data_IF_783628355817
#
_entry.id   IF_783628355817
#
_cell.length_a   1.000
_cell.length_b   1.000
_cell.length_c   1.000
_cell.angle_alpha   90.00
_cell.angle_beta   90.00
_cell.angle_gamma   90.00
#
_symmetry.space_group_name_H-M   'P 1'
#
loop_
_entity.id
_entity.type
_entity.pdbx_description
1 polymer ?
#
# COMPACT_ATOMS: atom_id res chain seq x y z
N UNK A 1 14.19 -20.04 -37.56
CA UNK A 1 14.08 -18.99 -36.86
C UNK A 1 12.53 -18.92 -36.30
N UNK A 2 12.38 -19.64 -34.80
CA UNK A 2 11.22 -19.39 -34.33
C UNK A 2 10.65 -17.87 -33.74
N UNK A 3 9.97 -17.38 -34.45
CA UNK A 3 9.48 -16.34 -34.29
C UNK A 3 8.63 -15.96 -32.47
N UNK A 4 9.37 -16.21 -31.72
CA UNK A 4 8.95 -15.51 -30.42
C UNK A 4 9.22 -14.01 -30.56
N UNK A 5 8.12 -13.70 -30.75
CA UNK A 5 7.01 -12.71 -30.97
C UNK A 5 7.61 -11.58 -29.53
N UNK A 6 8.09 -10.55 -29.56
CA UNK A 6 8.78 -9.40 -28.32
C UNK A 6 7.53 -9.63 -27.32
N UNK A 7 7.00 -10.32 -26.52
CA UNK A 7 6.60 -10.09 -25.78
C UNK A 7 7.22 -8.53 -24.27
N UNK A 8 6.46 -7.44 -24.96
CA UNK A 8 7.26 -6.91 -24.08
C UNK A 8 7.19 -6.85 -22.69
N UNK A 9 8.12 -6.47 -21.68
CA UNK A 9 8.66 -6.69 -20.49
C UNK A 9 7.32 -6.62 -19.77
N UNK A 10 7.43 -7.65 -18.69
CA UNK A 10 6.02 -7.70 -18.03
C UNK A 10 5.72 -6.84 -16.84
N UNK A 11 4.49 -6.07 -16.89
CA UNK A 11 3.79 -4.95 -16.00
C UNK A 11 3.65 -5.97 -14.39
N UNK A 12 4.00 -5.40 -13.89
CA UNK A 12 3.68 -5.73 -12.40
C UNK A 12 3.19 -4.67 -11.40
N UNK A 13 1.25 -4.86 -11.93
CA UNK A 13 0.12 -3.94 -10.65
C UNK A 13 0.16 -4.51 -9.58
N UNK A 14 -0.09 -3.86 -8.83
CA UNK A 14 -0.54 -3.97 -7.36
C UNK A 14 -1.81 -3.05 -6.95
N UNK A 15 -2.74 -3.42 -6.29
CA UNK A 15 -3.96 -2.34 -6.39
C UNK A 15 -4.54 -2.50 -4.73
N UNK A 16 -4.77 -1.28 -4.07
CA UNK A 16 -5.86 -1.55 -3.08
C UNK A 16 -7.13 -1.81 -3.33
N UNK A 17 -7.53 -3.48 -2.72
CA UNK A 17 -8.17 -4.30 -3.44
C UNK A 17 -9.47 -3.77 -2.36
N UNK A 18 -9.63 -3.99 -0.56
CA UNK A 18 -10.66 -3.27 -0.07
C UNK A 18 -9.46 -2.54 1.06
N UNK A 19 -10.51 -1.81 1.56
CA UNK A 19 -9.58 -2.07 3.17
C UNK A 19 -11.04 -1.54 4.35
N UNK A 20 -10.17 -2.29 5.77
CA UNK A 20 -10.98 -2.04 6.54
C UNK A 20 -10.08 -1.11 8.05
N UNK A 21 -10.65 -0.15 8.06
CA UNK A 21 -10.27 0.89 9.31
C UNK A 21 -10.97 0.96 10.66
N UNK A 22 -10.66 0.21 11.46
CA UNK A 22 -11.15 -0.11 13.13
C UNK A 22 -10.84 1.68 13.68
N UNK A 23 -9.91 2.47 12.98
CA UNK A 23 -10.09 3.53 14.25
C UNK A 23 -11.39 4.48 13.70
N UNK A 24 -11.84 5.23 15.38
CA UNK A 24 -13.13 5.92 14.97
C UNK A 24 -13.27 6.78 16.28
N UNK A 25 -13.02 8.22 16.04
CA UNK A 25 -14.02 9.24 17.23
C UNK A 25 -15.17 9.22 17.25
N UNK A 26 -15.54 8.53 18.42
CA UNK A 26 -17.21 8.60 18.53
C UNK A 26 -18.09 9.85 18.91
N UNK A 27 -17.87 10.71 17.50
CA UNK A 27 -18.68 11.58 17.64
C UNK A 27 -19.97 12.00 16.60
N UNK A 28 -21.33 12.24 17.25
CA UNK A 28 -22.51 12.28 17.12
C UNK A 28 -22.58 12.58 15.04
N UNK A 29 -21.76 13.83 15.17
CA UNK A 29 -21.90 14.79 14.30
C UNK A 29 -20.58 14.62 12.71
N UNK A 30 -19.83 13.42 12.95
CA UNK A 30 -18.50 12.71 12.17
C UNK A 30 -18.87 12.64 11.15
N UNK A 31 -18.40 12.82 10.04
CA UNK A 31 -18.98 12.03 8.45
C UNK A 31 -18.13 10.58 8.00
N UNK A 32 -17.58 11.12 6.78
CA UNK A 32 -17.07 9.81 6.01
C UNK A 32 -15.36 9.75 6.87
N UNK A 33 -14.73 8.82 7.18
CA UNK A 33 -13.12 8.95 7.34
C UNK A 33 -12.54 9.61 6.09
N UNK A 34 -11.96 10.49 5.60
CA UNK A 34 -11.07 10.60 4.32
C UNK A 34 -9.47 10.06 4.51
N UNK A 35 -9.82 8.79 4.13
CA UNK A 35 -8.35 7.96 4.18
C UNK A 35 -7.84 8.66 3.06
N UNK A 36 -6.44 8.59 3.55
CA UNK A 36 -5.38 9.37 2.26
C UNK A 36 -4.25 7.89 2.33
N UNK A 37 -3.98 6.72 1.05
CA UNK A 37 -2.74 6.11 1.04
C UNK A 37 -2.12 6.89 0.18
N UNK A 38 -0.85 6.36 0.48
CA UNK A 38 0.31 7.34 -0.05
C UNK A 38 1.64 5.71 -0.57
N UNK A 39 2.66 6.17 -1.52
CA UNK A 39 3.30 4.93 -1.69
C UNK A 39 4.57 5.87 -1.81
N UNK A 40 5.83 5.16 -0.77
CA UNK A 40 7.13 5.77 -1.14
C UNK A 40 7.90 4.79 -1.75
N UNK A 41 8.75 5.56 -2.23
CA UNK A 41 9.08 4.20 -3.81
C UNK A 41 10.84 4.87 -3.92
N UNK A 42 11.88 4.02 -4.23
CA UNK A 42 12.83 4.54 -4.90
C UNK A 42 13.18 5.08 -6.01
N UNK A 43 13.48 5.99 -6.38
CA UNK A 43 14.10 6.58 -7.63
C UNK A 43 15.52 7.07 -7.79
N UNK A 44 16.16 6.06 -9.20
CA UNK A 44 17.55 6.15 -9.15
C UNK A 44 17.80 7.47 -10.36
N UNK A 45 18.72 8.29 -10.02
CA UNK A 45 18.99 8.79 -11.23
C UNK A 45 19.67 8.39 -12.57
N UNK A 46 19.44 8.51 -13.54
CA UNK A 46 20.21 7.53 -14.21
C UNK A 46 21.43 8.38 -14.94
N UNK A 47 21.30 9.56 -14.69
CA UNK A 47 22.44 10.26 -15.10
C UNK A 47 23.75 10.47 -13.81
N UNK A 48 23.22 10.45 -12.53
CA UNK A 48 24.70 10.33 -11.22
C UNK A 48 24.61 9.20 -10.55
N UNK A 49 23.60 8.15 -10.89
CA UNK A 49 24.17 6.73 -10.14
C UNK A 49 23.35 7.13 -8.85
N UNK A 50 22.85 8.28 -8.56
CA UNK A 50 22.71 8.55 -7.05
C UNK A 50 20.86 7.71 -6.73
N UNK A 51 21.06 7.09 -5.65
CA UNK A 51 19.64 6.43 -5.16
C UNK A 51 19.41 7.80 -4.31
N UNK A 52 17.91 7.84 -4.66
CA UNK A 52 16.97 8.82 -3.78
C UNK A 52 15.74 8.23 -3.77
N UNK A 53 14.94 8.48 -2.73
CA UNK A 53 13.71 7.66 -2.26
C UNK A 53 12.33 9.02 -2.34
N UNK A 54 11.11 8.82 -3.24
CA UNK A 54 10.03 9.70 -2.89
C UNK A 54 8.69 9.03 -2.19
N UNK A 55 7.64 9.85 -2.59
CA UNK A 55 6.35 9.82 -2.25
C UNK A 55 5.48 10.09 -3.62
N UNK A 56 4.41 8.92 -3.82
CA UNK A 56 3.61 9.25 -4.72
C UNK A 56 2.38 10.49 -4.13
N UNK A 57 1.82 11.11 -5.00
CA UNK A 57 -0.29 11.66 -4.69
C UNK A 57 -0.62 10.39 -3.80
N UNK A 58 -0.92 11.10 -2.88
CA UNK A 58 -2.03 9.90 -1.67
C UNK A 58 -3.30 9.96 -2.61
N UNK A 59 -3.64 8.65 -2.59
CA UNK A 59 -4.96 7.96 -3.49
C UNK A 59 -5.63 8.56 -1.84
N UNK A 60 -6.91 9.05 -2.42
CA UNK A 60 -8.38 9.40 -1.26
C UNK A 60 -9.37 8.38 -1.47
N UNK A 61 -9.82 7.69 -0.08
CA UNK A 61 -10.43 6.82 -0.17
C UNK A 61 -11.52 7.36 0.92
N UNK A 62 -12.83 7.50 0.17
CA UNK A 62 -13.80 8.49 1.03
C UNK A 62 -14.17 6.84 1.82
N UNK A 63 -13.80 6.65 2.86
CA UNK A 63 -14.52 5.77 3.84
C UNK A 63 -15.50 5.33 4.77
N UNK A 64 -16.65 4.94 4.41
CA UNK A 64 -17.69 5.40 4.58
C UNK A 64 -17.99 4.90 6.56
N UNK A 65 -19.09 5.67 7.26
CA UNK A 65 -19.29 5.66 8.97
C UNK A 65 -19.49 4.16 9.34
N UNK A 66 -20.14 4.11 8.19
CA UNK A 66 -21.06 2.41 8.69
C UNK A 66 -20.26 1.38 8.66
N UNK A 67 -18.96 1.33 7.59
CA UNK A 67 -18.05 0.57 7.55
C UNK A 67 -16.97 0.48 9.12
N UNK A 68 -16.92 1.68 9.07
CA UNK A 68 -16.08 2.06 10.73
C UNK A 68 -16.68 1.53 11.75
N UNK A 69 -18.26 1.56 12.10
CA UNK A 69 -18.42 1.26 12.84
C UNK A 69 -18.90 -0.28 12.78
N UNK A 70 -18.87 -1.01 11.84
CA UNK A 70 -18.96 -2.49 11.74
C UNK A 70 -17.83 -3.11 11.95
N UNK A 71 -16.44 -2.35 11.58
CA UNK A 71 -15.05 -2.94 11.76
C UNK A 71 -14.73 -2.36 13.82
N UNK A 72 -15.00 -1.30 13.83
CA UNK A 72 -15.02 -0.96 15.43
C UNK A 72 -15.75 -1.83 16.02
N UNK A 73 -16.99 -2.72 16.08
CA UNK A 73 -17.82 -3.51 16.89
C UNK A 73 -17.51 -4.85 16.16
N UNK A 74 -16.53 -5.54 15.49
CA UNK A 74 -16.03 -6.59 14.84
C UNK A 74 -17.35 -7.28 14.75
N UNK A 75 -18.64 -6.52 13.80
CA UNK A 75 -19.46 -7.24 13.33
C UNK A 75 -19.04 -7.29 11.88
N UNK A 76 -20.00 -8.77 11.50
CA UNK A 76 -19.16 -9.79 10.15
C UNK A 76 -20.16 -9.83 8.91
N UNK A 77 -21.43 -9.32 8.79
CA UNK A 77 -22.46 -9.09 7.67
C UNK A 77 -22.80 -7.75 8.25
N UNK A 78 -22.96 -7.24 8.55
CA UNK A 78 -23.14 -5.28 8.46
C UNK A 78 -22.03 -4.71 7.73
N UNK A 79 -22.36 -4.07 6.89
CA UNK A 79 -20.87 -3.18 5.79
C UNK A 79 -20.20 -3.63 5.98
N UNK A 80 -20.26 -5.46 5.45
CA UNK A 80 -19.12 -6.56 4.97
C UNK A 80 -18.02 -6.46 5.98
N UNK A 81 -18.42 -6.57 7.48
CA UNK A 81 -17.39 -6.19 8.15
C UNK A 81 -16.65 -5.61 8.73
N UNK A 82 -16.85 -4.23 7.57
CA UNK A 82 -15.76 -2.81 7.73
C UNK A 82 -15.19 -2.96 6.47
N UNK A 83 -15.00 -4.05 5.52
CA UNK A 83 -14.07 -4.63 4.44
C UNK A 83 -14.78 -3.32 3.19
N UNK A 84 -14.19 -2.21 2.87
CA UNK A 84 -15.17 -1.37 2.11
C UNK A 84 -14.17 -1.59 0.39
N UNK A 85 -14.97 -1.60 -0.37
CA UNK A 85 -14.12 -1.86 -1.66
C UNK A 85 -13.82 -0.86 -2.15
N UNK A 86 -12.38 -0.59 -2.92
CA UNK A 86 -11.61 0.21 -3.55
C UNK A 86 -11.31 0.04 -5.01
N UNK A 87 -10.79 -1.12 -4.93
CA UNK A 87 -9.83 -1.69 -6.41
C UNK A 87 -9.10 -0.81 -7.36
N UNK A 88 -8.41 0.21 -6.25
CA UNK A 88 -7.49 1.36 -7.11
C UNK A 88 -5.98 0.99 -7.46
N UNK A 89 -5.39 1.35 -8.47
CA UNK A 89 -3.53 0.91 -8.80
C UNK A 89 -3.09 1.89 -7.79
N UNK A 90 -2.31 0.86 -6.61
CA UNK A 90 -1.54 1.84 -5.72
C UNK A 90 -0.22 1.72 -6.26
N UNK A 91 0.05 0.72 -6.90
CA UNK A 91 1.60 0.29 -7.92
C UNK A 91 1.22 -0.06 -9.01
N UNK A 92 1.49 1.00 -10.46
CA UNK A 92 1.28 0.54 -11.50
C UNK A 92 1.82 -0.83 -12.21
N UNK A 93 3.13 -0.60 -11.62
CA UNK A 93 4.13 -1.30 -12.45
C UNK A 93 5.64 -1.25 -11.09
N UNK A 94 5.55 -2.24 -10.11
CA UNK A 94 6.38 -2.71 -9.51
C UNK A 94 7.38 -3.51 -9.46
N UNK A 95 7.53 -3.14 -10.41
CA UNK A 95 9.73 -3.37 -11.24
C UNK A 95 10.16 -4.15 -10.09
N UNK A 96 11.34 -5.46 -9.93
CA UNK A 96 11.90 -5.81 -9.54
C UNK A 96 12.90 -5.14 -9.03
N UNK A 97 13.59 -4.51 -9.51
CA UNK A 97 14.70 -3.50 -9.42
C UNK A 97 14.15 -2.50 -8.42
N UNK A 98 12.87 -2.55 -7.82
CA UNK A 98 12.56 -1.98 -6.52
C UNK A 98 12.32 -2.78 -5.80
N UNK A 99 13.05 -3.03 -4.81
CA UNK A 99 13.12 -4.01 -3.83
C UNK A 99 12.25 -3.99 -2.91
N UNK A 100 12.61 -1.97 -2.34
CA UNK A 100 11.29 -1.94 -0.95
C UNK A 100 10.44 -1.05 -1.07
N UNK A 101 9.45 -1.16 -0.77
CA UNK A 101 8.48 0.10 -0.88
C UNK A 101 7.92 0.64 0.51
N UNK A 102 7.04 1.54 0.66
CA UNK A 102 6.37 1.79 1.59
C UNK A 102 4.82 2.15 1.41
N UNK A 103 3.78 1.57 2.46
CA UNK A 103 2.87 2.30 2.38
C UNK A 103 2.75 2.92 3.51
N UNK A 104 1.62 4.34 3.19
CA UNK A 104 1.57 5.33 4.91
C UNK A 104 -0.14 5.36 3.87
N UNK A 105 -0.84 5.57 5.26
CA UNK A 105 -1.98 5.61 5.76
C UNK A 105 -2.23 6.76 6.93
N UNK A 106 -3.02 7.64 6.25
CA UNK A 106 -3.51 8.99 6.73
C UNK A 106 -5.43 8.75 6.96
N UNK A 107 -5.74 9.76 7.88
CA UNK A 107 -6.68 10.43 8.32
C UNK A 107 -6.55 11.70 7.99
N UNK A 108 -7.01 12.29 6.71
CA UNK A 108 -6.59 13.95 6.45
C UNK A 108 -7.15 14.92 7.07
N UNK A 109 -6.41 15.56 7.80
CA UNK A 109 -6.94 16.49 8.44
C UNK A 109 -6.13 17.92 8.16
N UNK A 110 -6.99 19.19 7.95
CA UNK A 110 -6.01 20.53 7.79
C UNK A 110 -5.07 21.09 8.55
N UNK A 111 -5.53 20.90 9.67
CA UNK A 111 -4.99 21.27 10.85
C UNK A 111 -3.63 20.66 11.17
N UNK A 112 -3.67 19.25 11.59
CA UNK A 112 -2.31 18.86 11.94
C UNK A 112 -0.96 18.15 10.85
N UNK A 113 -0.51 18.55 11.05
CA UNK A 113 0.95 18.21 10.09
C UNK A 113 1.86 17.29 10.68
N UNK A 114 1.96 16.28 9.79
CA UNK A 114 2.37 15.04 10.76
C UNK A 114 3.98 14.61 9.86
N UNK A 115 4.95 14.39 10.16
CA UNK A 115 6.51 14.00 9.61
C UNK A 115 6.88 12.80 9.72
N UNK A 116 6.99 12.07 8.42
CA UNK A 116 7.52 10.11 8.83
C UNK A 116 8.94 10.04 8.07
N UNK A 117 9.38 9.24 8.08
CA UNK A 117 10.37 8.58 7.13
C UNK A 117 10.74 6.95 7.61
N UNK A 118 10.81 6.34 6.52
CA UNK A 118 11.16 5.10 6.29
C UNK A 118 11.89 4.73 5.21
N UNK A 119 12.61 3.70 4.59
CA UNK A 119 13.79 2.76 3.89
C UNK A 119 13.11 2.33 2.54
N UNK A 120 13.21 2.81 1.81
CA UNK A 120 13.12 2.39 -0.23
C UNK A 120 14.50 1.72 -0.65
N UNK A 121 14.51 0.59 -1.08
CA UNK A 121 15.27 -0.28 -1.75
C UNK A 121 15.42 -0.41 -2.94
N UNK A 122 16.57 -0.08 -3.53
CA UNK A 122 16.42 -0.51 -5.33
C UNK A 122 17.45 -1.39 -5.60
N UNK A 123 17.67 -2.61 -6.21
CA UNK A 123 18.34 -3.07 -6.87
C UNK A 123 18.77 -3.05 -8.29
N UNK A 124 20.11 -2.98 -8.65
CA UNK A 124 20.85 -2.59 -9.97
C UNK A 124 20.42 -3.87 -10.80
N UNK A 125 19.84 -3.53 -12.23
CA UNK A 125 19.80 -4.68 -13.14
C UNK A 125 21.05 -5.32 -12.96
N UNK A 126 21.69 -7.00 -13.20
CA UNK A 126 22.48 -7.72 -13.58
C UNK A 126 23.26 -7.41 -12.69
N UNK A 127 23.19 -6.87 -11.33
CA UNK A 127 24.43 -6.80 -9.94
C UNK A 127 23.42 -7.53 -8.84
N UNK A 128 24.11 -7.87 -7.72
CA UNK A 128 23.57 -8.28 -6.44
C UNK A 128 23.92 -7.26 -5.85
N UNK A 129 23.79 -6.19 -5.74
CA UNK A 129 24.16 -4.97 -4.81
C UNK A 129 22.37 -4.67 -4.88
N UNK A 130 21.97 -4.59 -3.45
CA UNK A 130 20.70 -3.52 -3.10
C UNK A 130 21.52 -2.46 -2.79
N UNK A 131 20.96 -1.20 -2.78
CA UNK A 131 21.04 -0.04 -2.29
C UNK A 131 19.71 0.38 -1.86
N UNK A 132 19.99 1.13 -0.65
CA UNK A 132 19.00 1.82 0.32
C UNK A 132 18.42 3.28 0.38
N UNK A 133 17.76 4.17 0.34
CA UNK A 133 17.80 5.50 0.74
C UNK A 133 16.57 5.34 1.89
N UNK A 134 16.96 6.39 2.65
CA UNK A 134 15.41 6.96 3.24
C UNK A 134 14.90 8.06 2.84
N UNK A 135 13.25 7.52 2.64
CA UNK A 135 12.53 8.79 2.26
C UNK A 135 12.01 9.13 3.22
N UNK A 136 11.78 10.60 3.36
CA UNK A 136 10.73 11.37 4.52
C UNK A 136 9.91 12.57 3.46
N UNK A 137 8.54 12.16 4.05
CA UNK A 137 7.35 12.72 3.81
C UNK A 137 6.77 13.51 4.96
N UNK A 138 5.81 14.71 4.74
CA UNK A 138 5.21 15.50 5.29
C UNK A 138 3.70 15.97 4.63
N UNK A 139 2.91 15.33 5.55
CA UNK A 139 1.50 15.09 5.54
C UNK A 139 0.60 15.74 6.05
N UNK A 140 -0.70 16.53 5.89
CA UNK A 140 -1.67 17.14 7.04
C UNK A 140 -2.72 15.85 7.15
N UNK A 141 -2.91 15.48 8.27
CA UNK A 141 -4.12 14.58 9.08
C UNK A 141 -3.16 13.32 10.25
N UNK A 142 -4.02 12.67 10.43
CA UNK A 142 -3.87 11.80 11.77
C UNK A 142 -3.18 10.47 10.88
N UNK A 143 -2.07 10.17 11.49
CA UNK A 143 -1.45 8.78 11.62
C UNK A 143 -2.10 7.90 11.97
N UNK A 144 -2.55 6.83 10.20
CA UNK A 144 -3.30 5.44 10.73
C UNK A 144 -1.88 4.52 10.52
N UNK A 145 -1.33 4.25 9.40
CA UNK A 145 -0.18 3.51 9.11
C UNK A 145 0.97 3.60 8.68
N UNK A 146 2.07 2.88 8.80
CA UNK A 146 3.42 3.20 7.80
C UNK A 146 3.79 1.61 8.04
N UNK A 147 4.20 0.70 6.49
CA UNK A 147 4.32 -0.35 6.80
C UNK A 147 5.81 -0.08 5.02
N UNK A 148 7.27 -0.54 5.21
CA UNK A 148 7.57 -1.11 4.60
C UNK A 148 7.79 -2.42 4.21
N UNK A 149 7.32 -2.41 2.76
CA UNK A 149 7.30 -4.25 1.76
C UNK A 149 8.64 -4.36 0.99
N UNK A 150 8.96 -5.84 1.47
CA UNK A 150 9.84 -6.33 0.82
C UNK A 150 9.21 -6.18 -0.53
N UNK A 151 9.46 -6.54 -1.66
CA UNK A 151 8.99 -7.22 -3.09
C UNK A 151 8.57 -8.55 -3.12
N UNK A 152 9.87 -9.46 -2.98
CA UNK A 152 9.98 -10.56 -2.65
C UNK A 152 9.20 -10.94 -1.64
N UNK A 153 9.08 -10.84 -0.67
CA UNK A 153 8.20 -11.21 0.38
C UNK A 153 6.65 -11.17 0.22
N UNK A 154 6.28 -9.70 0.07
CA UNK A 154 5.29 -9.16 -0.90
C UNK A 154 4.56 -9.81 -1.65
N UNK A 155 4.79 -10.34 -3.00
CA UNK A 155 4.72 -11.08 -3.76
C UNK A 155 4.78 -12.60 -3.45
N UNK A 156 5.92 -13.24 -2.69
CA UNK A 156 5.60 -14.84 -2.09
C UNK A 156 4.06 -15.04 -1.07
N UNK A 157 4.05 -14.23 -0.86
CA UNK A 157 2.96 -14.17 0.40
C UNK A 157 1.91 -13.72 0.36
N UNK A 158 1.75 -12.86 -1.22
CA UNK A 158 -0.16 -12.08 -1.73
C UNK A 158 -0.29 -13.74 -2.43
N UNK A 159 0.54 -14.14 -2.88
CA UNK A 159 0.09 -15.46 -4.03
C UNK A 159 -0.03 -16.35 -3.00
N UNK A 160 0.77 -17.08 -2.20
CA UNK A 160 0.57 -18.16 -1.21
C UNK A 160 0.62 -17.82 0.22
N UNK A 161 -0.69 -17.30 0.69
CA UNK A 161 -0.63 -17.04 2.12
C UNK A 161 -0.58 -18.60 3.17
N UNK A 162 0.70 -18.11 3.93
CA UNK A 162 0.84 -19.28 5.16
C UNK A 162 -0.37 -19.22 5.81
N UNK A 163 -0.82 -20.87 6.79
CA UNK A 163 -1.65 -21.08 7.35
C UNK A 163 -2.38 -19.73 8.78
N UNK A 164 -1.50 -19.47 9.26
CA UNK A 164 -1.63 -18.58 9.78
C UNK A 164 -2.17 -16.49 9.40
N UNK A 165 -2.22 -16.66 7.80
CA UNK A 165 -2.10 -15.45 7.17
C UNK A 165 -3.55 -14.74 7.10
N UNK A 166 -4.35 -14.14 7.72
CA UNK A 166 -5.56 -13.50 7.53
C UNK A 166 -5.92 -13.50 6.30
N UNK A 167 -6.79 -14.07 5.62
CA UNK A 167 -7.15 -13.65 4.05
C UNK A 167 -8.82 -12.67 3.81
N UNK A 168 -8.46 -12.23 2.94
CA UNK A 168 -9.97 -11.62 2.82
C UNK A 168 -10.26 -12.12 1.60
N UNK A 169 -11.51 -12.69 0.44
CA UNK A 169 -11.82 -13.03 -0.55
C UNK A 169 -10.41 -13.66 -1.43
N UNK A 170 -9.75 -14.05 -1.09
CA UNK A 170 -9.14 -14.86 -1.70
C UNK A 170 -7.41 -14.45 -1.73
N UNK A 171 -7.22 -12.81 -0.70
CA UNK A 171 -6.39 -12.00 -0.96
C UNK A 171 -6.12 -12.00 0.48
N UNK A 172 -4.29 -11.85 0.96
CA UNK A 172 -3.65 -11.78 2.33
C UNK A 172 -3.92 -10.48 2.51
N UNK A 173 -4.39 -10.47 3.95
CA UNK A 173 -4.58 -8.90 4.44
C UNK A 173 -3.51 -8.55 5.40
N UNK A 174 -3.13 -7.25 4.69
CA UNK A 174 -1.81 -6.70 4.88
C UNK A 174 -2.63 -5.13 6.09
N UNK A 175 -1.27 -5.84 6.93
CA UNK A 175 -2.01 -4.81 8.45
C UNK A 175 -0.61 -3.00 8.36
N UNK A 176 -1.54 -1.99 7.97
CA UNK A 176 -0.06 -1.12 8.60
C UNK A 176 -0.06 -0.77 9.74
N UNK A 177 -1.25 -0.54 10.63
CA UNK A 177 -1.11 -0.95 11.73
C UNK A 177 -2.08 -1.92 12.64
N UNK A 178 -2.47 -1.74 13.90
CA UNK A 178 -3.39 -2.38 14.54
C UNK A 178 -4.71 -2.18 14.14
N UNK A 179 -5.30 -1.33 13.80
CA UNK A 179 -6.50 -0.23 13.46
C UNK A 179 -6.87 -0.34 12.01
N UNK A 180 -5.91 -0.12 11.00
CA UNK A 180 -5.93 -0.26 9.61
C UNK A 180 -5.51 -1.64 8.40
N UNK A 181 -6.19 -2.23 8.24
CA UNK A 181 -6.25 -3.24 7.18
C UNK A 181 -6.65 -3.06 5.70
N UNK A 182 -5.75 -4.06 4.96
CA UNK A 182 -6.41 -3.85 3.18
C UNK A 182 -5.50 -5.27 2.38
N UNK A 183 -6.42 -5.08 1.77
CA UNK A 183 -6.23 -6.46 0.58
C UNK A 183 -5.54 -5.98 -0.48
N UNK A 184 -4.65 -6.51 -1.29
CA UNK A 184 -3.58 -6.17 -2.18
C UNK A 184 -3.67 -6.73 -3.54
N UNK A 185 -5.04 -6.81 -4.33
CA UNK A 185 -4.81 -7.54 -4.88
C UNK A 185 -3.72 -7.17 -6.20
N UNK A 186 -2.85 -8.30 -7.05
CA UNK A 186 -1.07 -8.23 -7.79
C UNK A 186 -1.52 -8.93 -9.03
N UNK A 187 -1.43 -8.66 -10.01
CA UNK A 187 -1.13 -9.12 -11.30
C UNK A 187 -0.27 -8.94 -12.05
N UNK A 188 0.23 -9.75 -13.08
CA UNK A 188 1.03 -9.89 -14.29
C UNK A 188 0.89 -9.19 -15.38
N UNK A 189 0.47 -8.46 -16.17
CA UNK A 189 0.12 -8.15 -17.75
C UNK A 189 1.46 -8.24 -18.64
N UNK A 190 1.47 -8.92 -19.66
CA UNK A 190 2.12 -9.65 -20.79
C UNK A 190 1.43 -8.69 -22.02
#
# INVERSE_FOLDING_TARGET
VSDQGAKGDPVYEVRIGKIRCADYCGGLFEGTLELRVARGYPILNPSTGELGGTFSTAIPIDYPRDYAKSAINNWTVHSEGGWFSVFIPWDSNWKLTKTQQIILAYEYDQVKEVTKSGTVGYKEENTNITLTATVKTTYRGDFLGFVEWDRDWFYATNTNPGPYDEVKDGWTVRKTCPVLKLTTPARTIY
#
